data_IF_212367367296
#
_entry.id   IF_212367367296
#
_cell.length_a   1.000
_cell.length_b   1.000
_cell.length_c   1.000
_cell.angle_alpha   90.00
_cell.angle_beta   90.00
_cell.angle_gamma   90.00
#
_symmetry.space_group_name_H-M   'P 1'
#
loop_
_entity.id
_entity.type
_entity.pdbx_description
1 polymer ?
#
# COMPACT_ATOMS: atom_id res chain seq x y z
N UNK A 1 3.14 4.23 17.49
CA UNK A 1 3.41 5.69 16.53
C UNK A 1 3.59 4.63 15.32
N UNK A 2 3.15 5.53 14.72
CA UNK A 2 2.80 4.76 12.86
C UNK A 2 4.22 4.34 12.59
N UNK A 3 4.77 3.97 11.50
CA UNK A 3 5.87 4.18 10.40
C UNK A 3 5.52 3.67 9.17
N UNK A 4 5.96 4.85 8.57
CA UNK A 4 5.36 4.18 6.98
C UNK A 4 7.56 4.07 6.49
N UNK A 5 7.21 3.17 5.40
CA UNK A 5 8.54 2.99 4.63
C UNK A 5 8.54 3.64 3.41
N UNK A 6 9.38 4.30 2.75
CA UNK A 6 9.41 5.14 1.49
C UNK A 6 10.60 4.54 1.21
N UNK A 7 10.92 3.42 -0.09
CA UNK A 7 11.88 2.87 -0.65
C UNK A 7 11.23 2.74 -2.30
N UNK A 8 12.20 2.91 -2.73
CA UNK A 8 12.89 2.62 -4.39
C UNK A 8 12.34 0.90 -4.46
N UNK A 9 11.62 0.24 -5.51
CA UNK A 9 11.43 -1.10 -5.62
C UNK A 9 11.24 -1.00 -6.98
N UNK A 10 12.44 -1.97 -7.67
CA UNK A 10 12.15 -2.29 -9.35
C UNK A 10 11.27 -3.25 -9.20
N UNK A 11 10.51 -3.91 -8.59
CA UNK A 11 9.82 -4.91 -8.63
C UNK A 11 7.95 -4.74 -9.50
N UNK A 12 8.06 -5.04 -10.71
CA UNK A 12 6.89 -4.78 -11.26
C UNK A 12 6.03 -6.10 -11.39
N UNK A 13 5.77 -5.84 -10.10
CA UNK A 13 3.99 -7.45 -9.63
C UNK A 13 2.97 -6.57 -9.73
N UNK A 14 2.55 -5.55 -10.53
CA UNK A 14 0.86 -4.92 -10.26
C UNK A 14 1.14 -4.07 -11.52
N UNK A 15 -0.01 -3.37 -11.84
CA UNK A 15 -0.36 -2.65 -13.20
C UNK A 15 0.48 -1.50 -13.13
N UNK A 16 1.49 -1.06 -12.82
CA UNK A 16 2.45 0.02 -12.92
C UNK A 16 3.55 -0.89 -13.79
N UNK A 17 3.80 -1.58 -13.60
CA UNK A 17 4.57 -2.40 -14.81
C UNK A 17 4.75 -2.09 -15.88
N UNK A 18 3.46 -1.56 -16.92
CA UNK A 18 3.55 -1.17 -18.13
C UNK A 18 4.03 0.49 -18.06
N UNK A 19 3.56 0.89 -16.84
CA UNK A 19 4.34 2.65 -17.23
C UNK A 19 5.66 2.40 -16.49
N UNK A 20 6.12 1.58 -15.93
CA UNK A 20 7.77 1.74 -15.44
C UNK A 20 8.26 1.10 -16.70
N UNK A 21 7.92 0.69 -17.34
CA UNK A 21 8.81 -0.57 -18.78
C UNK A 21 8.88 0.99 -19.45
N UNK A 22 8.27 1.66 -19.96
CA UNK A 22 8.65 2.77 -20.72
C UNK A 22 9.19 4.25 -19.87
N UNK A 23 9.73 4.20 -18.63
CA UNK A 23 10.15 4.98 -17.80
C UNK A 23 9.48 5.97 -17.15
N UNK A 24 8.30 5.80 -17.36
CA UNK A 24 7.06 6.37 -15.86
C UNK A 24 7.27 6.29 -14.63
N UNK A 25 7.33 7.46 -14.21
CA UNK A 25 7.75 6.97 -12.65
C UNK A 25 6.39 6.80 -12.24
N UNK A 26 6.69 5.83 -11.21
CA UNK A 26 5.40 5.13 -10.76
C UNK A 26 5.32 4.95 -9.03
N UNK A 27 4.44 5.19 -8.35
CA UNK A 27 4.35 4.75 -6.72
C UNK A 27 3.05 3.85 -6.64
N UNK A 28 3.96 2.76 -5.72
CA UNK A 28 2.95 1.87 -5.57
C UNK A 28 2.67 2.32 -3.76
N UNK A 29 1.37 1.70 -3.34
CA UNK A 29 0.67 1.66 -1.83
C UNK A 29 0.50 0.48 -1.39
N UNK A 30 1.44 -0.26 -0.25
CA UNK A 30 1.28 -1.58 -0.01
C UNK A 30 1.88 -1.68 2.20
N UNK A 31 0.48 -2.85 2.32
CA UNK A 31 1.11 -2.96 3.53
C UNK A 31 2.52 -3.43 4.21
N UNK A 32 3.22 -3.55 4.90
CA UNK A 32 4.41 -4.03 4.90
C UNK A 32 4.05 -5.96 5.91
N UNK A 33 2.70 -5.99 6.34
CA UNK A 33 2.51 -7.65 6.23
C UNK A 33 2.95 -8.54 5.09
N UNK A 34 3.71 -9.60 5.36
CA UNK A 34 4.13 -10.70 4.59
C UNK A 34 3.59 -11.76 4.55
N UNK A 35 2.91 -12.58 3.90
CA UNK A 35 2.32 -14.03 4.53
C UNK A 35 0.89 -13.98 4.85
N UNK A 36 0.16 -13.15 4.38
CA UNK A 36 -1.45 -13.51 4.16
C UNK A 36 -1.55 -14.04 3.27
N UNK A 37 -2.78 -15.33 3.58
CA UNK A 37 -2.59 -16.90 3.61
C UNK A 37 -3.57 -16.68 2.20
N UNK A 38 -4.69 -15.44 1.89
CA UNK A 38 -5.55 -15.88 1.26
C UNK A 38 -5.40 -14.79 0.04
N UNK A 39 -4.06 -14.47 0.49
CA UNK A 39 -3.53 -13.53 -1.02
C UNK A 39 -3.82 -14.35 -2.68
N UNK A 40 -5.02 -13.73 -3.65
CA UNK A 40 -5.12 -14.11 -4.54
C UNK A 40 -5.84 -15.37 -4.86
N UNK A 41 -6.32 -15.69 -3.36
CA UNK A 41 -7.56 -16.85 -2.93
C UNK A 41 -8.88 -16.54 -3.16
N UNK A 42 -9.89 -17.58 -3.13
CA UNK A 42 -11.27 -17.70 -3.01
C UNK A 42 -11.87 -17.03 -1.07
N UNK A 43 -10.61 -16.92 -0.96
CA UNK A 43 -10.45 -16.71 1.01
C UNK A 43 -10.74 -15.25 1.29
N UNK A 44 -9.68 -14.71 -0.23
CA UNK A 44 -9.51 -13.22 0.77
C UNK A 44 -10.86 -12.55 0.37
N UNK A 45 -11.89 -12.32 1.45
CA UNK A 45 -12.72 -11.61 2.11
C UNK A 45 -12.77 -10.49 3.25
N UNK A 46 -13.46 -9.61 3.07
CA UNK A 46 -13.34 -9.04 4.30
C UNK A 46 -13.25 -9.72 5.49
N UNK A 47 -14.40 -10.57 5.66
CA UNK A 47 -14.20 -11.01 6.93
C UNK A 47 -13.26 -12.05 7.64
N UNK A 48 -12.01 -12.31 6.14
CA UNK A 48 -10.70 -13.25 6.46
C UNK A 48 -9.61 -12.12 7.00
N UNK A 49 -10.12 -10.55 6.00
CA UNK A 49 -9.45 -9.87 6.58
C UNK A 49 -9.27 -8.92 7.39
N UNK A 50 -10.42 -9.19 8.48
CA UNK A 50 -10.75 -8.25 9.40
C UNK A 50 -9.85 -9.90 10.79
N UNK A 51 -10.08 -10.59 10.50
CA UNK A 51 -9.52 -11.49 11.00
C UNK A 51 -8.15 -11.76 11.51
N UNK A 52 -7.65 -11.74 10.18
CA UNK A 52 -6.08 -11.81 10.08
C UNK A 52 -5.50 -10.80 10.35
N UNK A 53 -6.01 -9.38 10.71
CA UNK A 53 -5.91 -8.22 11.01
C UNK A 53 -5.72 -7.92 12.56
N UNK A 54 -6.24 -8.88 13.43
CA UNK A 54 -6.41 -8.63 14.82
C UNK A 54 -5.67 -9.52 15.42
N UNK A 55 -5.37 -8.63 16.53
CA UNK A 55 -4.65 -8.90 17.55
C UNK A 55 -5.02 -9.43 19.16
N UNK A 56 -3.92 -9.69 20.31
CA UNK A 56 -4.63 -10.10 21.74
C UNK A 56 -4.91 -8.84 22.15
N UNK A 57 -4.61 -7.52 21.58
CA UNK A 57 -4.60 -6.43 21.84
C UNK A 57 -5.69 -5.43 21.65
N UNK A 58 -5.95 -6.02 20.19
CA UNK A 58 -6.74 -4.76 19.28
C UNK A 58 -7.38 -5.46 18.53
N UNK A 59 -8.75 -5.36 18.15
CA UNK A 59 -9.84 -5.50 17.12
C UNK A 59 -9.37 -5.61 15.82
N UNK A 60 -9.57 -6.52 14.71
CA UNK A 60 -9.34 -6.40 13.25
C UNK A 60 -9.75 -5.59 12.66
N UNK A 61 -11.02 -5.26 13.11
CA UNK A 61 -11.82 -4.16 11.82
C UNK A 61 -10.68 -3.06 12.84
N UNK A 62 -10.66 -2.73 13.75
CA UNK A 62 -9.85 -1.37 14.19
C UNK A 62 -8.28 -1.55 13.42
N UNK A 63 -7.77 -2.07 13.96
CA UNK A 63 -6.71 -2.16 13.36
C UNK A 63 -6.78 -1.74 11.67
N UNK A 64 -7.84 -2.98 10.74
CA UNK A 64 -8.14 -2.23 9.47
C UNK A 64 -8.62 -1.09 9.37
N UNK A 65 -9.15 -0.19 9.56
CA UNK A 65 -9.45 1.30 9.65
C UNK A 65 -8.70 2.09 9.99
N UNK A 66 -7.83 1.62 11.11
CA UNK A 66 -6.58 2.13 11.30
C UNK A 66 -5.73 2.32 10.26
N UNK A 67 -5.04 1.22 9.42
CA UNK A 67 -4.40 1.45 8.38
C UNK A 67 -5.03 2.28 7.14
N UNK A 68 -6.17 2.06 6.65
CA UNK A 68 -6.83 2.82 5.80
C UNK A 68 -6.45 4.21 6.23
N UNK A 69 -6.36 4.95 7.38
CA UNK A 69 -6.71 6.32 7.79
C UNK A 69 -5.00 6.32 7.42
N UNK A 70 -3.87 6.09 7.84
CA UNK A 70 -2.54 5.92 7.57
C UNK A 70 -2.47 6.09 6.07
N UNK A 71 -2.92 4.95 4.92
CA UNK A 71 -2.81 5.32 3.75
C UNK A 71 -3.52 6.55 3.19
N UNK A 72 -4.99 6.71 3.50
CA UNK A 72 -5.72 7.79 3.02
C UNK A 72 -4.55 9.20 3.31
N UNK A 73 -4.00 9.50 5.08
CA UNK A 73 -3.00 10.73 4.56
C UNK A 73 -2.01 10.51 3.73
N UNK A 74 -1.36 9.44 4.09
CA UNK A 74 -0.09 9.11 3.40
C UNK A 74 -0.37 9.74 1.73
N UNK A 75 -1.54 8.98 0.95
CA UNK A 75 -1.95 9.23 -0.40
C UNK A 75 -2.42 11.02 -0.45
N UNK A 76 -2.89 11.66 0.16
CA UNK A 76 -3.02 12.76 0.45
C UNK A 76 -1.72 13.99 0.49
N UNK A 77 -0.40 13.87 1.18
CA UNK A 77 0.41 14.49 1.55
C UNK A 77 1.19 14.18 -0.08
N UNK A 78 1.12 12.95 -0.18
CA UNK A 78 1.79 12.56 -1.66
C UNK A 78 1.45 13.26 -2.54
N UNK A 79 0.03 13.71 -2.83
CA UNK A 79 -0.65 13.86 -4.03
C UNK A 79 -0.39 15.17 -4.04
N UNK A 80 -0.44 16.06 -2.81
CA UNK A 80 -0.24 17.42 -2.80
C UNK A 80 1.81 18.00 -2.68
N UNK A 81 2.45 17.17 -2.65
CA UNK A 81 3.96 17.65 -3.05
C UNK A 81 4.12 17.24 -4.01
N UNK A 82 3.40 16.30 -4.92
CA UNK A 82 4.15 16.02 -6.19
C UNK A 82 3.26 16.94 -6.70
N UNK A 83 2.68 17.05 -7.00
CA UNK A 83 1.89 18.44 -7.48
C UNK A 83 2.75 19.23 -7.41
N UNK A 84 3.45 20.41 -6.59
CA UNK A 84 4.24 21.15 -6.58
C UNK A 84 5.39 20.56 -6.37
N UNK A 85 5.97 19.51 -6.40
CA UNK A 85 7.65 18.96 -6.80
C UNK A 85 7.41 17.45 -7.54
N UNK A 86 6.96 17.09 -9.06
CA UNK A 86 6.89 16.33 -9.43
C UNK A 86 8.10 15.29 -10.08
N UNK A 87 7.46 14.09 -9.89
CA UNK A 87 8.65 13.39 -9.82
C UNK A 87 9.22 12.91 -11.76
N UNK A 88 10.61 13.30 -11.70
CA UNK A 88 10.87 12.92 -13.18
C UNK A 88 11.05 11.87 -13.82
N UNK A 89 10.51 11.74 -15.11
CA UNK A 89 9.66 10.45 -15.66
C UNK A 89 11.81 10.41 -16.04
N UNK A 90 11.99 8.38 -16.63
CA UNK A 90 13.00 8.01 -16.79
C UNK A 90 12.84 7.58 -18.47
N UNK A 91 12.75 8.60 -19.39
CA UNK A 91 12.08 8.27 -20.53
C UNK A 91 13.91 8.26 -21.56
#
# INVERSE_FOLDING_TARGET
>A
EDTVAIYESPTARSDHESFQNIGVATLGWNGLVDGYPCYHRECDTMETMIDYMGTDDSSGINNLVHSWDIITWWAVYAFLHMDQTPVPNEL
#
